data_IF_386996850235
#
_entry.id   IF_386996850235
#
_cell.length_a   1.000
_cell.length_b   1.000
_cell.length_c   1.000
_cell.angle_alpha   90.00
_cell.angle_beta   90.00
_cell.angle_gamma   90.00
#
_symmetry.space_group_name_H-M   'P 1'
#
loop_
_entity.id
_entity.type
_entity.pdbx_description
1 polymer ?
#
# COMPACT_ATOMS: atom_id res chain seq x y z
N UNK A 1 10.41 -6.38 -2.30
CA UNK A 1 8.68 -6.51 -2.14
C UNK A 1 8.33 -6.53 -0.83
N UNK A 2 9.10 -6.42 0.45
CA UNK A 2 9.01 -6.91 1.79
C UNK A 2 8.70 -5.30 2.08
N UNK A 3 9.50 -4.55 1.87
CA UNK A 3 9.51 -2.89 2.37
C UNK A 3 8.36 -2.34 2.09
N UNK A 4 7.65 -2.85 0.88
CA UNK A 4 6.66 -2.26 0.53
C UNK A 4 5.53 -2.21 1.41
N UNK A 5 5.44 -3.93 1.50
CA UNK A 5 4.39 -4.43 2.12
C UNK A 5 4.25 -3.53 3.40
N UNK A 6 5.62 -3.94 4.45
CA UNK A 6 5.94 -2.85 5.31
C UNK A 6 4.99 -1.98 5.68
N UNK A 7 5.39 -0.79 4.78
CA UNK A 7 5.18 0.35 4.53
C UNK A 7 3.20 0.37 4.50
N UNK A 8 3.09 -0.24 3.76
CA UNK A 8 1.74 -0.18 3.45
C UNK A 8 0.72 -0.81 4.90
N UNK A 9 1.70 -1.70 5.48
CA UNK A 9 1.11 -1.96 6.79
C UNK A 9 0.97 -0.59 7.94
N UNK A 10 1.98 -0.38 8.02
CA UNK A 10 2.23 1.36 8.55
C UNK A 10 0.71 2.35 7.99
N UNK A 11 1.03 2.26 7.32
CA UNK A 11 -0.15 3.29 6.64
C UNK A 11 -1.46 2.66 7.08
N UNK A 12 -1.90 1.77 7.06
CA UNK A 12 -3.04 1.07 7.19
C UNK A 12 -3.34 1.48 8.94
N UNK A 13 -2.09 1.01 10.07
CA UNK A 13 -2.21 1.25 11.52
C UNK A 13 -2.63 3.01 11.54
N UNK A 14 -2.08 4.10 10.10
CA UNK A 14 -2.23 5.42 10.78
C UNK A 14 -3.59 5.69 10.26
N UNK A 15 -3.89 4.89 9.20
CA UNK A 15 -5.40 5.39 8.95
C UNK A 15 -6.50 4.58 9.91
N UNK A 16 -6.02 3.48 10.34
CA UNK A 16 -6.87 3.06 11.89
C UNK A 16 -6.52 4.12 12.96
N UNK A 17 -6.10 4.56 13.71
CA UNK A 17 -5.49 5.64 14.63
C UNK A 17 -6.03 6.71 14.19
N UNK A 18 -6.06 7.57 13.06
CA UNK A 18 -7.05 8.61 12.98
C UNK A 18 -7.99 9.37 14.16
N UNK A 19 -7.82 10.27 14.56
CA UNK A 19 -9.26 11.45 15.13
C UNK A 19 -10.32 10.97 14.08
N UNK A 20 -11.84 10.64 14.84
CA UNK A 20 -13.07 10.81 13.72
C UNK A 20 -13.09 12.06 13.19
N UNK A 21 -12.55 13.53 13.76
CA UNK A 21 -12.96 14.88 13.05
C UNK A 21 -12.01 14.53 11.98
N UNK A 22 -10.63 13.56 11.74
CA UNK A 22 -9.87 13.66 10.62
C UNK A 22 -10.36 12.34 9.38
N UNK A 23 -11.35 11.57 9.75
CA UNK A 23 -12.06 10.64 8.82
C UNK A 23 -12.46 11.64 7.58
N UNK A 24 -12.87 11.98 7.15
CA UNK A 24 -13.11 12.87 5.68
C UNK A 24 -12.45 13.78 5.01
N UNK A 25 -11.17 13.76 5.53
CA UNK A 25 -10.33 14.56 5.09
C UNK A 25 -8.89 14.01 4.16
N UNK A 26 -9.04 14.54 3.31
CA UNK A 26 -8.12 14.61 2.06
C UNK A 26 -7.04 13.37 2.26
N UNK A 27 -6.33 13.43 3.93
CA UNK A 27 -5.30 12.34 4.17
C UNK A 27 -6.02 11.26 4.29
N UNK A 28 -7.04 11.08 5.10
CA UNK A 28 -7.62 9.67 5.60
C UNK A 28 -8.34 9.22 3.61
N UNK A 29 -8.51 9.66 3.10
CA UNK A 29 -8.88 9.18 1.95
C UNK A 29 -7.67 9.00 0.94
N UNK A 30 -6.26 9.54 1.04
CA UNK A 30 -4.89 9.05 0.65
C UNK A 30 -4.67 7.61 1.49
N UNK A 31 -4.37 7.82 2.70
CA UNK A 31 -4.00 6.34 3.28
C UNK A 31 -4.76 5.03 3.35
N UNK A 32 -6.08 5.54 2.61
CA UNK A 32 -7.34 4.46 2.48
C UNK A 32 -6.87 4.12 1.27
N UNK A 33 -6.73 4.89 0.64
CA UNK A 33 -5.92 4.71 -1.47
C UNK A 33 -4.83 3.80 -1.13
N UNK A 34 -3.73 3.99 -0.53
CA UNK A 34 -2.69 3.27 0.31
C UNK A 34 -2.65 2.10 0.13
N UNK A 35 -3.51 1.48 1.52
CA UNK A 35 -4.08 0.72 2.21
C UNK A 35 -4.64 -0.27 1.31
N UNK A 36 -5.78 -0.04 0.10
CA UNK A 36 -6.23 -0.82 -0.59
C UNK A 36 -5.30 -1.63 -1.62
N UNK A 37 -3.88 -0.74 -1.89
CA UNK A 37 -3.20 -1.27 -3.25
C UNK A 37 -2.83 -2.77 -3.18
N UNK A 38 -3.38 -3.75 -3.72
CA UNK A 38 -2.95 -4.62 -4.00
C UNK A 38 -1.62 -5.22 -4.44
N UNK A 39 -0.89 -4.88 -3.35
CA UNK A 39 1.13 -5.38 -3.55
C UNK A 39 1.17 -6.90 -3.46
N UNK A 40 0.32 -7.38 -3.02
CA UNK A 40 0.18 -9.23 -2.73
C UNK A 40 0.36 -9.77 -4.12
N UNK A 41 -0.61 -9.07 -5.28
CA UNK A 41 -0.69 -9.37 -6.60
C UNK A 41 0.79 -9.03 -7.25
N UNK A 42 1.44 -8.28 -6.71
CA UNK A 42 2.44 -7.47 -7.73
C UNK A 42 3.47 -8.85 -7.09
N UNK A 43 3.80 -9.55 -6.11
CA UNK A 43 4.06 -10.79 -5.95
C UNK A 43 4.00 -11.65 -6.71
N UNK A 44 3.01 -11.63 -6.85
CA UNK A 44 2.71 -12.83 -7.60
C UNK A 44 2.83 -12.97 -9.50
N UNK A 45 2.81 -11.88 -9.73
CA UNK A 45 3.53 -11.39 -11.47
C UNK A 45 4.82 -12.66 -11.39
N UNK A 46 4.53 -13.10 -12.03
CA UNK A 46 5.98 -14.01 -12.66
C UNK A 46 6.77 -13.38 -14.02
N UNK A 47 7.83 -12.34 -14.01
CA UNK A 47 8.19 -11.54 -14.94
C UNK A 47 8.45 -12.73 -15.81
N UNK A 48 8.35 -11.53 -17.52
CA UNK A 48 8.27 -12.84 -18.76
C UNK A 48 9.71 -13.05 -19.23
N UNK A 49 10.02 -14.33 -19.68
CA UNK A 49 11.26 -14.72 -19.84
C UNK A 49 12.14 -13.81 -20.38
N UNK A 50 13.25 -13.45 -20.04
CA UNK A 50 14.23 -12.50 -20.31
C UNK A 50 14.14 -10.82 -19.61
N UNK A 51 12.96 -11.08 -18.68
CA UNK A 51 13.30 -9.74 -17.59
C UNK A 51 14.15 -9.51 -17.03
N UNK A 52 15.08 -8.27 -17.09
CA UNK A 52 16.49 -8.03 -16.32
C UNK A 52 17.39 -8.43 -17.56
N UNK A 53 17.57 -8.63 -18.56
CA UNK A 53 18.57 -8.64 -19.20
C UNK A 53 18.76 -7.15 -19.30
N UNK A 54 19.97 -6.62 -19.21
CA UNK A 54 20.52 -5.61 -18.92
C UNK A 54 19.77 -4.81 -17.48
#
# INVERSE_FOLDING_TARGET
MAKLLALQADYADWLAALPDSLRDSTTAQALEAIADLDLAALTDIEPPRGYGRD
#
